data_IF_811372602244
#
_entry.id   IF_811372602244
#
_cell.length_a   1.000
_cell.length_b   1.000
_cell.length_c   1.000
_cell.angle_alpha   90.00
_cell.angle_beta   90.00
_cell.angle_gamma   90.00
#
_symmetry.space_group_name_H-M   'P 1'
#
loop_
_entity.id
_entity.type
_entity.pdbx_description
1 polymer ?
#
# COMPACT_ATOMS: atom_id res chain seq x y z
N UNK A 1 -46.69 -43.95 30.70
CA UNK A 1 -46.27 -43.86 29.87
C UNK A 1 -46.28 -42.58 29.42
N UNK A 2 -45.96 -41.38 29.92
CA UNK A 2 -45.93 -39.74 29.66
C UNK A 2 -44.45 -39.33 29.56
N UNK A 3 -43.57 -39.92 30.12
CA UNK A 3 -42.24 -39.26 30.21
C UNK A 3 -40.63 -39.12 29.64
N UNK A 4 -41.19 -39.58 28.68
CA UNK A 4 -39.68 -39.62 27.60
C UNK A 4 -39.98 -39.41 26.49
N UNK A 5 -40.73 -37.93 26.18
CA UNK A 5 -40.69 -36.89 25.12
C UNK A 5 -39.99 -35.45 25.12
N UNK A 6 -39.82 -35.20 26.63
CA UNK A 6 -38.86 -33.84 27.16
C UNK A 6 -37.78 -33.74 27.10
N UNK A 7 -36.67 -35.06 26.87
CA UNK A 7 -35.55 -35.16 26.93
C UNK A 7 -34.59 -34.99 25.51
N UNK A 8 -34.80 -35.08 24.26
CA UNK A 8 -35.01 -35.24 23.11
C UNK A 8 -35.22 -33.79 22.40
N UNK A 9 -35.50 -32.36 23.02
CA UNK A 9 -35.93 -31.69 22.61
C UNK A 9 -34.24 -30.03 22.93
N UNK A 10 -33.93 -30.72 23.79
CA UNK A 10 -32.87 -29.62 24.33
C UNK A 10 -31.33 -30.23 23.92
N UNK A 11 -31.00 -31.17 23.20
CA UNK A 11 -30.21 -31.18 22.61
C UNK A 11 -29.77 -30.80 21.38
N UNK A 12 -30.68 -30.32 20.66
CA UNK A 12 -30.67 -29.80 19.28
C UNK A 12 -30.23 -28.14 19.24
N UNK A 13 -30.04 -27.03 19.92
CA UNK A 13 -29.99 -26.24 20.08
C UNK A 13 -28.39 -25.23 20.27
N UNK A 14 -27.19 -25.91 20.04
CA UNK A 14 -26.12 -25.47 20.16
C UNK A 14 -25.08 -26.31 19.56
N UNK A 15 -25.32 -25.96 18.28
CA UNK A 15 -24.39 -25.82 17.14
C UNK A 15 -25.09 -24.93 15.36
N UNK A 16 -25.57 -23.52 15.76
CA UNK A 16 -25.54 -22.75 14.95
C UNK A 16 -24.30 -21.50 15.77
N UNK A 17 -22.94 -21.74 16.21
CA UNK A 17 -22.02 -21.01 16.42
C UNK A 17 -20.80 -20.45 15.31
N UNK A 18 -21.37 -19.68 14.41
CA UNK A 18 -20.07 -18.75 14.32
C UNK A 18 -18.88 -19.02 13.57
N UNK A 19 -19.22 -19.36 12.21
CA UNK A 19 -17.92 -19.33 11.43
C UNK A 19 -17.96 -17.85 10.79
N UNK A 20 -17.98 -17.11 12.07
CA UNK A 20 -17.04 -15.68 11.22
C UNK A 20 -15.92 -15.47 10.19
N UNK A 21 -16.03 -16.32 9.29
CA UNK A 21 -15.03 -16.06 8.56
C UNK A 21 -13.95 -14.96 8.06
N UNK A 22 -13.19 -14.81 8.94
CA UNK A 22 -12.39 -13.27 8.05
C UNK A 22 -11.74 -13.42 7.08
N UNK A 23 -12.49 -12.85 6.56
CA UNK A 23 -11.70 -12.85 4.96
C UNK A 23 -10.81 -11.53 4.69
N UNK A 24 -9.56 -11.95 5.25
CA UNK A 24 -8.80 -10.82 5.62
C UNK A 24 -8.48 -10.82 4.01
N UNK A 25 -8.94 -9.71 3.62
CA UNK A 25 -8.61 -9.52 1.98
C UNK A 25 -7.00 -8.63 1.95
N UNK A 26 -6.19 -9.79 1.34
CA UNK A 26 -5.09 -9.55 0.44
C UNK A 26 -5.39 -8.38 -0.12
N UNK A 27 -5.49 -6.91 0.55
CA UNK A 27 -5.29 -5.80 -0.46
C UNK A 27 -3.96 -6.01 -1.12
N UNK A 28 -3.70 -6.56 -2.53
CA UNK A 28 -3.00 -6.69 -3.34
C UNK A 28 -2.67 -4.35 -3.14
N UNK A 29 -1.10 -4.45 -2.93
CA UNK A 29 -1.53 -2.81 -2.82
C UNK A 29 -1.29 -2.39 -4.10
N UNK A 30 -1.72 -2.27 -4.85
CA UNK A 30 -2.19 -1.49 -6.31
C UNK A 30 -1.83 0.19 -5.62
N UNK A 31 -1.35 0.94 -6.80
CA UNK A 31 -1.10 1.90 -6.65
C UNK A 31 -2.56 2.88 -6.85
N UNK A 32 -2.35 4.11 -5.56
CA UNK A 32 -3.92 4.55 -6.15
C UNK A 32 -3.30 6.06 -6.46
N UNK A 33 -4.58 6.63 -6.80
CA UNK A 33 -4.19 8.58 -7.25
C UNK A 33 -3.63 9.24 -5.90
N UNK A 34 -3.37 10.44 -5.52
CA UNK A 34 -2.24 10.77 -4.51
C UNK A 34 -3.81 12.09 -4.04
N UNK A 35 -4.40 11.33 -2.87
CA UNK A 35 -4.76 12.75 -2.13
C UNK A 35 -4.29 13.18 -0.44
N UNK A 36 -4.25 14.57 -0.59
CA UNK A 36 -3.67 15.13 0.86
C UNK A 36 -4.14 14.08 1.85
N UNK A 37 -5.60 14.03 1.87
CA UNK A 37 -6.15 13.15 2.96
C UNK A 37 -5.79 11.67 3.36
N UNK A 38 -5.35 11.53 1.90
CA UNK A 38 -5.03 9.65 1.79
C UNK A 38 -3.21 9.43 2.55
N UNK A 39 -2.92 10.77 2.26
CA UNK A 39 -1.34 10.61 2.35
C UNK A 39 -1.16 11.04 3.66
N UNK A 40 -1.97 12.19 4.80
CA UNK A 40 -1.88 12.48 5.44
C UNK A 40 -2.52 11.43 6.78
N UNK A 41 -3.70 10.05 6.33
CA UNK A 41 -3.84 8.85 7.14
C UNK A 41 -3.22 8.04 7.36
N UNK A 42 -1.67 7.95 6.06
CA UNK A 42 -1.20 6.78 6.36
C UNK A 42 0.27 7.21 7.12
N UNK A 43 0.62 8.61 7.23
CA UNK A 43 1.97 9.22 7.94
C UNK A 43 1.38 9.42 9.48
N UNK A 44 -0.24 9.48 9.51
CA UNK A 44 -0.53 9.10 10.69
C UNK A 44 -0.51 7.49 11.75
N UNK A 45 -0.77 6.87 10.23
CA UNK A 45 -0.25 5.22 10.98
C UNK A 45 0.83 4.27 10.92
N UNK A 46 2.50 5.41 10.53
CA UNK A 46 3.09 5.15 10.67
C UNK A 46 3.56 4.38 9.30
N UNK A 47 3.11 4.33 7.93
CA UNK A 47 2.59 3.18 7.46
C UNK A 47 4.19 3.88 6.08
N UNK A 48 4.50 2.84 5.40
CA UNK A 48 5.66 2.89 4.44
C UNK A 48 4.90 3.25 2.91
N UNK A 49 4.89 5.01 2.56
CA UNK A 49 4.62 4.81 1.52
C UNK A 49 5.51 5.55 0.24
N UNK A 50 4.94 5.11 -0.90
CA UNK A 50 5.60 5.24 -1.88
C UNK A 50 5.12 6.48 -2.66
N UNK A 51 5.53 7.67 -2.85
CA UNK A 51 4.97 8.62 -3.83
C UNK A 51 5.48 8.73 -4.82
N UNK A 52 4.83 8.61 -6.60
CA UNK A 52 4.95 8.28 -7.64
C UNK A 52 4.54 9.16 -8.07
N UNK A 53 5.41 10.62 -8.68
CA UNK A 53 5.36 11.66 -9.83
C UNK A 53 5.39 11.58 -10.58
N UNK A 54 4.13 10.99 -11.72
CA UNK A 54 3.95 9.93 -13.02
C UNK A 54 3.58 10.72 -13.83
N UNK A 55 3.76 10.51 -15.18
CA UNK A 55 3.07 11.21 -16.06
C UNK A 55 3.34 10.01 -17.27
N UNK A 56 1.76 9.75 -17.60
CA UNK A 56 1.31 8.40 -18.70
C UNK A 56 2.13 8.46 -20.38
N UNK A 57 2.81 10.04 -20.62
CA UNK A 57 3.70 9.76 -21.35
C UNK A 57 5.24 9.85 -21.11
N UNK A 58 5.70 9.69 -20.42
CA UNK A 58 6.96 9.55 -19.56
C UNK A 58 7.35 8.07 -19.49
N UNK A 59 8.23 7.36 -20.49
CA UNK A 59 8.78 5.96 -20.80
C UNK A 59 9.33 5.29 -19.76
N UNK A 60 10.04 6.72 -18.83
CA UNK A 60 11.05 6.42 -17.75
C UNK A 60 10.35 6.31 -16.48
N UNK A 61 9.00 6.46 -16.06
CA UNK A 61 7.71 6.42 -15.41
C UNK A 61 7.29 4.39 -16.09
N UNK A 62 7.20 5.08 -16.67
CA UNK A 62 6.67 3.43 -17.33
C UNK A 62 7.99 2.29 -17.02
N UNK A 63 8.94 2.46 -16.82
CA UNK A 63 9.87 1.48 -16.81
C UNK A 63 10.03 1.56 -15.56
N UNK A 64 9.73 2.60 -14.78
CA UNK A 64 9.62 2.41 -12.78
C UNK A 64 8.56 1.65 -12.58
N UNK A 65 7.58 1.56 -13.22
CA UNK A 65 6.22 1.11 -12.89
C UNK A 65 6.24 -0.26 -12.60
N UNK A 66 6.92 -1.01 -13.51
CA UNK A 66 7.34 -2.66 -13.77
C UNK A 66 8.50 -2.97 -12.56
N UNK A 67 9.49 -2.05 -12.30
CA UNK A 67 10.11 -2.27 -11.10
C UNK A 67 9.21 -2.51 -10.00
N UNK A 68 8.43 -1.43 -9.76
CA UNK A 68 7.46 -1.70 -8.51
C UNK A 68 6.64 -2.71 -8.65
N UNK A 69 6.25 -2.83 -9.10
CA UNK A 69 5.32 -3.97 -9.76
C UNK A 69 5.74 -5.19 -9.60
N UNK A 70 7.00 -5.27 -9.95
CA UNK A 70 8.41 -6.51 -9.80
C UNK A 70 8.37 -6.94 -8.23
N UNK A 71 8.51 -5.78 -7.93
CA UNK A 71 8.90 -5.50 -6.46
C UNK A 71 7.54 -5.90 -5.10
N UNK A 72 6.35 -5.67 -5.31
CA UNK A 72 5.02 -6.40 -5.04
C UNK A 72 4.86 -7.89 -5.10
N UNK A 73 5.13 -8.13 -6.18
CA UNK A 73 5.19 -9.28 -6.57
C UNK A 73 6.35 -10.48 -6.10
N UNK A 74 7.47 -9.88 -5.55
CA UNK A 74 8.43 -10.06 -4.32
C UNK A 74 8.42 -10.28 -3.26
N UNK A 75 7.38 -9.46 -2.85
CA UNK A 75 7.10 -8.72 -1.54
C UNK A 75 5.67 -9.10 -0.75
N UNK A 76 4.74 -10.20 -1.38
CA UNK A 76 3.33 -9.92 -1.18
C UNK A 76 3.21 -9.32 -0.17
N UNK A 77 3.42 -9.79 1.06
CA UNK A 77 3.27 -9.41 2.88
C UNK A 77 3.91 -7.85 3.00
N UNK A 78 4.58 -7.18 1.68
CA UNK A 78 4.82 -5.86 2.24
C UNK A 78 3.54 -4.70 1.99
N UNK A 79 3.82 -4.43 2.67
CA UNK A 79 2.31 -3.11 2.89
C UNK A 79 2.98 -2.02 2.56
N UNK A 80 3.25 -1.86 1.10
CA UNK A 80 3.92 -0.37 0.53
C UNK A 80 2.82 0.22 0.37
N UNK A 81 2.49 1.35 0.34
CA UNK A 81 1.27 2.03 -0.16
C UNK A 81 1.73 3.11 -1.29
N UNK A 82 1.57 3.33 -2.74
CA UNK A 82 2.08 3.68 -3.50
C UNK A 82 1.17 4.53 -4.01
N UNK A 83 1.47 5.96 -3.84
CA UNK A 83 0.53 7.16 -4.15
C UNK A 83 1.17 7.93 -5.25
N UNK A 84 0.39 7.82 -6.51
CA UNK A 84 0.71 8.47 -7.38
C UNK A 84 0.03 9.99 -7.70
N UNK A 85 1.08 10.68 -7.85
CA UNK A 85 0.64 11.94 -8.32
C UNK A 85 0.94 12.21 -9.74
N UNK A 86 -0.21 12.61 -10.29
CA UNK A 86 -0.11 13.15 -11.55
C UNK A 86 0.59 14.77 -12.07
N UNK A 87 1.90 14.09 -12.56
CA UNK A 87 2.86 15.34 -13.00
C UNK A 87 2.15 16.71 -14.05
N UNK A 88 0.97 16.48 -14.66
CA UNK A 88 0.43 17.20 -15.72
C UNK A 88 -0.87 18.03 -14.75
N UNK A 89 -1.74 17.51 -13.96
CA UNK A 89 -2.81 17.65 -12.97
C UNK A 89 -2.76 18.44 -11.93
N UNK A 90 -1.80 17.60 -11.27
CA UNK A 90 -1.61 17.92 -9.48
C UNK A 90 -0.11 19.19 -9.51
N UNK A 91 -0.44 20.47 -10.07
CA UNK A 91 1.41 20.78 -9.94
C UNK A 91 1.68 21.47 -8.37
N UNK A 92 0.37 21.38 -7.90
CA UNK A 92 0.68 22.15 -6.12
C UNK A 92 1.46 20.78 -5.24
N UNK A 93 1.10 19.29 -5.61
CA UNK A 93 1.78 18.29 -4.99
C UNK A 93 3.19 18.38 -5.85
N UNK A 94 3.27 18.61 -7.18
CA UNK A 94 4.47 18.39 -7.54
C UNK A 94 5.82 19.09 -6.63
N UNK A 95 5.35 20.28 -7.02
CA UNK A 95 6.04 21.70 -6.05
C UNK A 95 6.10 21.07 -4.34
N UNK A 96 5.24 20.72 -3.78
CA UNK A 96 5.08 20.39 -2.57
C UNK A 96 6.01 19.28 -2.26
N UNK A 97 6.29 18.05 -3.09
CA UNK A 97 6.85 17.44 -3.20
C UNK A 97 8.57 17.73 -3.40
N UNK A 98 8.61 18.87 -4.17
CA UNK A 98 9.90 19.41 -4.35
C UNK A 98 10.74 18.47 -6.07
N UNK A 99 9.25 17.72 -6.51
CA UNK A 99 9.85 17.19 -7.82
C UNK A 99 10.69 18.08 -9.15
N UNK A 100 11.76 18.04 -9.33
CA UNK A 100 12.04 18.38 -10.76
C UNK A 100 11.71 18.09 -11.74
N UNK A 101 11.16 17.08 -11.57
CA UNK A 101 9.99 16.20 -13.07
C UNK A 101 9.62 14.84 -12.37
N UNK A 102 8.62 14.77 -13.64
CA UNK A 102 7.97 13.93 -13.58
C UNK A 102 9.24 12.46 -13.66
N UNK A 103 8.51 11.10 -12.90
CA UNK A 103 9.41 10.16 -12.53
C UNK A 103 11.08 10.20 -11.30
N UNK A 104 10.03 11.62 -10.47
CA UNK A 104 10.28 11.57 -9.33
C UNK A 104 9.94 10.26 -8.26
N UNK A 105 10.41 9.65 -7.35
CA UNK A 105 10.13 8.87 -6.32
C UNK A 105 10.51 9.21 -5.06
N UNK A 106 9.43 9.66 -4.11
CA UNK A 106 9.78 9.64 -2.64
C UNK A 106 9.58 8.50 -2.02
N UNK A 107 10.41 8.02 -0.58
CA UNK A 107 9.62 7.05 0.06
C UNK A 107 9.70 7.85 1.64
N UNK A 108 8.33 6.91 2.48
CA UNK A 108 8.29 7.57 3.84
C UNK A 108 8.18 7.01 4.26
N UNK A 109 8.29 6.45 6.35
CA UNK A 109 8.02 6.13 6.88
C UNK A 109 7.16 6.61 7.64
N UNK A 110 6.28 6.53 7.75
CA UNK A 110 5.36 7.64 8.39
C UNK A 110 5.52 9.12 8.03
N UNK A 111 5.84 10.47 9.11
CA UNK A 111 6.16 11.31 8.45
C UNK A 111 7.38 11.73 8.01
N UNK A 112 8.18 11.01 8.19
CA UNK A 112 10.18 10.47 7.87
C UNK A 112 10.52 10.35 6.78
N UNK A 113 10.92 11.38 5.80
CA UNK A 113 11.09 10.92 4.07
C UNK A 113 12.27 10.10 4.37
N UNK A 114 12.41 9.05 3.79
CA UNK A 114 13.56 7.85 3.49
C UNK A 114 14.34 8.06 3.04
N UNK A 115 13.85 8.55 1.47
CA UNK A 115 14.81 8.73 0.24
C UNK A 115 13.79 9.74 -0.69
N UNK A 116 15.14 9.41 -1.64
CA UNK A 116 14.43 10.87 -3.04
C UNK A 116 15.09 10.18 -4.22
N UNK A 117 14.72 10.33 -5.17
CA UNK A 117 14.76 9.82 -6.45
C UNK A 117 14.35 10.28 -7.70
N UNK A 118 15.11 10.64 -8.55
CA UNK A 118 14.96 11.42 -9.65
C UNK A 118 15.32 10.14 -11.24
N UNK A 119 14.12 9.89 -12.05
CA UNK A 119 14.77 9.01 -12.88
C UNK A 119 15.70 7.63 -12.75
N UNK A 120 15.48 7.43 -11.46
CA UNK A 120 15.94 5.79 -10.92
C UNK A 120 14.55 4.96 -11.57
N UNK A 121 15.39 3.77 -12.27
CA UNK A 121 15.51 2.91 -13.14
C UNK A 121 16.00 1.68 -12.53
N UNK A 122 16.70 1.46 -11.80
CA UNK A 122 17.86 0.05 -11.46
C UNK A 122 16.77 -1.00 -10.37
N UNK A 123 16.95 -1.63 -10.91
CA UNK A 123 15.78 -2.87 -9.77
C UNK A 123 16.71 -2.76 -8.53
N UNK A 124 17.91 -3.19 -8.74
CA UNK A 124 18.25 -3.52 -6.96
C UNK A 124 18.17 -2.15 -6.46
N UNK A 125 18.52 -0.73 -6.82
CA UNK A 125 18.55 0.60 -5.94
C UNK A 125 16.75 0.65 -5.49
N UNK A 126 15.69 0.64 -6.51
CA UNK A 126 14.41 0.73 -6.12
C UNK A 126 14.03 -0.32 -4.87
N UNK A 127 14.62 -1.83 -5.05
CA UNK A 127 14.19 -2.61 -4.03
C UNK A 127 14.82 -2.48 -2.53
N UNK A 128 16.32 -2.30 -3.24
CA UNK A 128 17.38 -1.58 -1.63
C UNK A 128 16.27 -0.33 -1.31
N UNK A 129 16.10 0.71 -1.69
CA UNK A 129 15.58 1.60 -1.39
C UNK A 129 14.28 1.60 0.08
N UNK A 130 13.68 0.95 -0.78
CA UNK A 130 12.37 0.15 -0.47
C UNK A 130 12.53 -0.41 0.99
N UNK A 131 13.30 -1.89 1.16
CA UNK A 131 13.50 -2.19 1.67
C UNK A 131 14.44 -1.65 3.22
N UNK A 132 15.28 -0.58 2.86
CA UNK A 132 15.57 0.07 3.93
C UNK A 132 14.70 0.72 4.79
N UNK A 133 13.47 1.37 3.86
CA UNK A 133 12.39 2.57 4.48
C UNK A 133 11.96 1.74 5.29
N UNK A 134 11.48 0.17 4.64
CA UNK A 134 10.58 -0.52 5.76
C UNK A 134 10.92 -1.29 6.63
N UNK A 135 12.76 -1.11 6.79
CA UNK A 135 12.92 -1.49 7.99
C UNK A 135 13.17 -0.17 8.94
N UNK A 136 13.13 0.91 8.48
CA UNK A 136 12.73 2.48 9.42
C UNK A 136 12.04 1.78 10.27
N UNK A 137 11.74 2.74 11.78
CA UNK A 137 10.94 3.24 12.49
C UNK A 137 10.51 4.55 12.40
N UNK A 138 8.73 4.64 12.75
CA UNK A 138 8.23 5.69 11.87
C UNK A 138 8.20 7.07 13.06
#
# INVERSE_FOLDING_TARGET
>A
MQDNQAKLSRARRVLLGAALALVTSLALAASEPFSEARFQALQGEGALILVDVHADWCPTCAAQQKVLDAYQAAHPDRALHRLVVDFDQQKEWVKHFKAPRQSTLLLYRGTEQQWFSVAETRTDEIFKAIDTAAAATP
#
